data_IF_185857199399
#
_entry.id   IF_185857199399
#
_cell.length_a   1.000
_cell.length_b   1.000
_cell.length_c   1.000
_cell.angle_alpha   90.00
_cell.angle_beta   90.00
_cell.angle_gamma   90.00
#
_symmetry.space_group_name_H-M   'P 1'
#
loop_
_entity.id
_entity.type
_entity.pdbx_description
1 polymer ?
#
# COMPACT_ATOMS: atom_id res chain seq x y z
N UNK A 1 26.43 22.36 46.27
CA UNK A 1 26.28 22.44 44.97
C UNK A 1 26.12 21.78 43.59
N UNK A 2 27.82 21.99 43.67
CA UNK A 2 28.24 20.70 42.35
C UNK A 2 27.30 19.55 42.18
N UNK A 3 27.37 18.58 42.89
CA UNK A 3 26.88 17.18 42.69
C UNK A 3 25.39 17.57 42.26
N UNK A 4 24.57 18.61 42.42
CA UNK A 4 23.40 18.91 42.04
C UNK A 4 22.95 19.57 40.61
N UNK A 5 24.36 20.24 40.51
CA UNK A 5 24.20 20.69 38.96
C UNK A 5 24.52 19.15 37.74
N UNK A 6 25.42 18.15 38.17
CA UNK A 6 25.57 17.05 37.74
C UNK A 6 24.37 16.85 37.79
N UNK A 7 23.53 16.27 38.78
CA UNK A 7 22.12 15.51 38.55
C UNK A 7 21.59 16.04 37.73
N UNK A 8 21.25 17.36 37.99
CA UNK A 8 20.38 18.40 37.31
C UNK A 8 20.48 18.21 35.24
N UNK A 9 21.87 17.97 34.96
CA UNK A 9 22.43 17.76 33.47
C UNK A 9 22.41 16.52 33.18
N UNK A 10 22.52 15.75 33.76
CA UNK A 10 21.94 13.99 33.70
C UNK A 10 20.74 14.16 33.31
N UNK A 11 20.28 14.77 34.05
CA UNK A 11 18.26 14.47 33.55
C UNK A 11 18.07 14.92 32.72
N UNK A 12 18.20 16.16 32.43
CA UNK A 12 18.04 16.86 30.98
C UNK A 12 18.40 15.71 29.87
N UNK A 13 19.56 15.67 29.87
CA UNK A 13 20.43 14.54 28.38
C UNK A 13 19.63 13.47 28.87
N UNK A 14 18.95 12.59 29.31
CA UNK A 14 17.77 11.60 29.55
C UNK A 14 16.28 12.18 28.59
N UNK A 15 15.88 13.26 28.91
CA UNK A 15 15.29 13.86 28.01
C UNK A 15 14.68 14.34 27.03
N UNK A 16 16.44 14.54 26.29
CA UNK A 16 16.22 14.87 25.06
C UNK A 16 16.07 13.62 23.94
N UNK A 17 15.92 12.31 24.72
CA UNK A 17 15.33 11.60 23.78
C UNK A 17 13.94 11.11 23.29
N UNK A 18 13.28 12.54 22.66
CA UNK A 18 12.51 12.30 22.19
C UNK A 18 12.31 11.70 20.99
N UNK A 19 11.60 10.58 20.95
CA UNK A 19 11.69 9.32 19.69
C UNK A 19 10.98 10.34 18.43
N UNK A 20 11.69 10.51 17.78
CA UNK A 20 11.65 11.02 16.50
C UNK A 20 10.15 10.21 16.04
N UNK A 21 8.94 9.90 16.44
CA UNK A 21 7.50 9.15 15.66
C UNK A 21 7.75 9.50 14.26
N UNK A 22 8.54 8.94 13.00
CA UNK A 22 7.82 8.95 12.28
C UNK A 22 6.70 8.07 11.34
N UNK A 23 5.75 8.16 12.58
CA UNK A 23 4.47 7.05 12.44
C UNK A 23 3.64 8.58 11.47
N UNK A 24 3.79 9.27 10.25
CA UNK A 24 2.48 9.58 9.90
C UNK A 24 1.82 8.22 9.70
N UNK A 25 0.42 8.44 10.18
CA UNK A 25 -0.34 7.93 9.44
C UNK A 25 -0.74 7.82 8.05
N UNK A 26 -0.06 6.71 7.26
CA UNK A 26 -0.58 6.68 6.15
C UNK A 26 -1.99 5.80 6.24
N UNK A 27 -2.98 6.50 6.37
CA UNK A 27 -4.34 6.21 6.02
C UNK A 27 -4.35 5.33 4.77
N UNK A 28 -4.00 3.91 5.36
CA UNK A 28 -3.80 2.85 3.72
C UNK A 28 -5.41 2.70 4.01
N UNK A 29 -6.13 3.04 2.28
CA UNK A 29 -6.68 2.42 1.85
C UNK A 29 -6.92 0.89 1.69
N UNK A 30 -6.65 0.19 2.47
CA UNK A 30 -6.18 -1.64 2.05
C UNK A 30 -7.69 -2.11 1.84
N UNK A 31 -8.29 -2.63 0.87
CA UNK A 31 -9.27 -2.91 0.39
C UNK A 31 -9.77 -4.23 1.56
N UNK A 32 -10.72 -3.81 2.90
CA UNK A 32 -11.14 -4.30 3.67
C UNK A 32 -12.84 -4.92 3.89
N UNK A 33 -13.43 -4.92 2.62
CA UNK A 33 -14.47 -4.83 2.64
C UNK A 33 -15.16 -4.98 0.77
N UNK A 34 -16.07 -4.80 0.56
CA UNK A 34 -16.41 -5.06 -0.71
C UNK A 34 -17.63 -3.35 -1.08
N UNK A 35 -17.40 -2.38 -0.06
CA UNK A 35 -17.79 -1.47 -0.26
C UNK A 35 -17.24 -0.43 -0.89
N UNK A 36 -16.06 -0.86 -1.63
CA UNK A 36 -15.12 0.03 -2.68
C UNK A 36 -15.57 -0.82 -4.26
N UNK A 37 -16.17 0.45 -5.20
CA UNK A 37 -16.63 -0.40 -6.60
C UNK A 37 -15.66 0.40 -7.66
N UNK A 38 -15.41 -0.65 -8.56
CA UNK A 38 -14.96 0.28 -9.66
C UNK A 38 -15.74 1.13 -10.68
N UNK A 39 -15.45 1.69 -11.89
CA UNK A 39 -16.30 2.63 -12.66
C UNK A 39 -17.75 2.02 -12.84
N UNK A 40 -17.94 0.47 -13.33
CA UNK A 40 -19.05 -0.17 -13.28
C UNK A 40 -19.82 -0.19 -12.01
N UNK A 41 -19.55 0.39 -10.92
CA UNK A 41 -20.09 -0.66 -9.80
C UNK A 41 -19.83 -1.88 -9.27
N UNK A 42 -19.27 -2.63 -9.81
CA UNK A 42 -18.63 -3.61 -9.85
C UNK A 42 -17.89 -3.78 -8.39
N UNK A 43 -17.87 -4.50 -7.15
CA UNK A 43 -17.47 -4.55 -6.09
C UNK A 43 -15.82 -4.67 -6.08
N UNK A 44 -14.88 -3.96 -6.04
CA UNK A 44 -13.21 -4.51 -5.64
C UNK A 44 -12.92 -5.25 -4.55
N UNK A 45 -12.67 -6.33 -4.55
CA UNK A 45 -12.35 -7.97 -4.03
C UNK A 45 -10.71 -8.01 -3.83
N UNK A 46 -10.27 -8.02 -2.23
CA UNK A 46 -8.92 -8.87 -2.21
C UNK A 46 -8.32 -9.44 -2.97
N UNK A 47 -7.33 -9.42 -3.76
CA UNK A 47 -6.35 -10.97 -4.69
C UNK A 47 -6.25 -10.14 -5.76
N UNK A 48 -6.86 -10.73 -7.08
CA UNK A 48 -6.83 -10.98 -8.42
C UNK A 48 -8.33 -10.52 -8.98
N UNK A 49 -8.99 -9.67 -9.62
CA UNK A 49 -9.84 -9.16 -10.42
C UNK A 49 -9.61 -10.35 -11.44
N UNK A 50 -10.99 -10.47 -12.10
CA UNK A 50 -11.45 -11.67 -13.65
C UNK A 50 -10.27 -11.20 -14.75
N UNK A 51 -9.61 -9.40 -14.79
CA UNK A 51 -8.59 -9.55 -15.87
C UNK A 51 -7.12 -9.82 -15.30
N UNK A 52 -6.99 -9.80 -13.71
CA UNK A 52 -5.86 -10.25 -13.48
C UNK A 52 -5.34 -9.02 -12.55
N UNK A 53 -5.78 -7.65 -12.13
CA UNK A 53 -5.16 -6.85 -11.56
C UNK A 53 -5.69 -6.97 -9.69
N UNK A 54 -4.69 -7.09 -9.12
CA UNK A 54 -4.41 -7.07 -7.96
C UNK A 54 -4.29 -5.35 -6.91
N UNK A 55 -5.29 -4.26 -6.81
CA UNK A 55 -4.95 -3.10 -6.82
C UNK A 55 -4.21 -3.09 -5.59
N UNK A 56 -4.39 -3.95 -4.57
CA UNK A 56 -3.54 -3.92 -3.13
C UNK A 56 -2.26 -4.29 -3.07
N UNK A 57 -1.55 -5.06 -3.78
CA UNK A 57 -0.56 -5.59 -4.50
C UNK A 57 0.50 -4.47 -5.49
N UNK A 58 -0.35 -3.37 -6.12
CA UNK A 58 0.44 -3.21 -7.79
C UNK A 58 0.28 -4.13 -8.38
N UNK A 59 0.11 -4.53 -8.52
CA UNK A 59 0.55 -5.98 -9.51
C UNK A 59 -0.79 -6.08 -10.26
N UNK A 60 0.09 -6.06 -11.64
CA UNK A 60 -0.96 -6.85 -12.89
C UNK A 60 -0.10 -8.35 -12.89
N UNK A 61 -1.07 -9.22 -13.40
CA UNK A 61 -0.94 -10.77 -13.57
C UNK A 61 -1.71 -11.81 -14.63
N UNK A 62 -1.74 -11.50 -15.76
CA UNK A 62 -2.74 -11.99 -16.79
C UNK A 62 -2.43 -11.77 -18.15
N UNK A 63 -3.14 -12.43 -19.34
CA UNK A 63 -3.50 -12.36 -20.35
C UNK A 63 -2.77 -10.83 -20.91
N UNK A 64 -2.08 -10.87 -22.22
CA UNK A 64 -1.94 -9.00 -22.45
C UNK A 64 -2.82 -8.25 -22.87
N UNK A 65 -3.48 -9.27 -23.33
CA UNK A 65 -5.28 -8.54 -23.65
C UNK A 65 -6.33 -8.05 -22.78
N UNK A 66 -5.91 -8.72 -21.51
CA UNK A 66 -6.72 -8.23 -20.13
C UNK A 66 -6.44 -6.84 -19.67
N UNK A 67 -5.06 -6.07 -19.80
CA UNK A 67 -4.32 -4.90 -19.54
C UNK A 67 -5.57 -4.18 -20.10
N UNK A 68 -6.25 -4.31 -21.01
CA UNK A 68 -7.43 -3.57 -21.60
C UNK A 68 -8.88 -3.18 -20.84
N UNK A 69 -8.76 -4.01 -20.39
CA UNK A 69 -10.11 -4.18 -19.86
C UNK A 69 -11.15 -4.66 -20.76
N UNK A 70 -11.35 -5.59 -21.76
CA UNK A 70 -11.80 -5.77 -22.57
C UNK A 70 -13.64 -6.04 -21.94
N UNK A 71 -14.37 -6.04 -22.88
CA UNK A 71 -15.56 -6.31 -22.25
C UNK A 71 -16.07 -7.59 -21.63
N UNK A 72 -15.20 -8.45 -22.38
CA UNK A 72 -15.18 -9.92 -22.26
C UNK A 72 -13.43 -10.47 -21.17
N UNK A 73 -13.20 -11.02 -20.34
CA UNK A 73 -12.20 -11.28 -19.84
C UNK A 73 -11.96 -12.60 -20.99
N UNK A 74 -10.51 -12.94 -21.48
CA UNK A 74 -9.73 -13.53 -22.05
C UNK A 74 -9.42 -14.56 -20.98
N UNK A 75 -9.45 -15.73 -21.18
CA UNK A 75 -9.63 -16.83 -20.30
C UNK A 75 -8.72 -18.04 -20.75
N UNK A 76 -7.94 -17.82 -22.03
CA UNK A 76 -6.81 -18.12 -23.22
C UNK A 76 -6.06 -17.93 -23.90
N UNK A 77 -5.05 -17.65 -23.64
CA UNK A 77 -3.81 -16.86 -24.70
C UNK A 77 -2.55 -17.24 -24.37
N UNK A 78 -2.09 -17.36 -25.60
CA UNK A 78 -0.21 -17.81 -25.82
C UNK A 78 0.48 -16.49 -24.42
N UNK A 79 -0.13 -15.27 -24.36
CA UNK A 79 1.08 -14.16 -24.34
C UNK A 79 0.64 -14.00 -22.84
N UNK A 80 1.15 -14.01 -21.57
CA UNK A 80 1.22 -13.61 -20.52
C UNK A 80 2.04 -12.40 -20.31
N UNK A 81 1.28 -11.62 -19.40
CA UNK A 81 1.67 -10.15 -19.23
C UNK A 81 1.89 -10.05 -17.26
N UNK A 82 3.24 -9.54 -17.31
CA UNK A 82 3.36 -9.68 -15.71
C UNK A 82 3.53 -7.72 -15.77
N UNK A 83 3.13 -7.05 -14.95
CA UNK A 83 3.58 -5.90 -14.16
C UNK A 83 3.16 -5.55 -13.14
N UNK A 84 4.16 -4.90 -12.51
CA UNK A 84 4.54 -4.20 -10.99
C UNK A 84 4.88 -2.71 -11.31
N UNK A 85 3.73 -1.75 -10.56
CA UNK A 85 3.80 -0.17 -10.36
C UNK A 85 4.09 0.26 -8.99
N UNK A 86 4.60 1.40 -9.03
CA UNK A 86 4.98 2.29 -7.64
C UNK A 86 3.85 3.15 -7.43
N UNK A 87 3.73 3.73 -6.25
CA UNK A 87 3.51 4.93 -5.86
C UNK A 87 4.40 6.31 -6.30
N UNK A 88 5.56 5.95 -7.00
CA UNK A 88 6.69 7.41 -6.73
C UNK A 88 6.72 7.56 -8.06
N UNK A 89 6.79 9.23 -8.36
CA UNK A 89 6.38 9.74 -9.54
C UNK A 89 7.81 9.92 -10.42
#
# INVERSE_FOLDING_TARGET
>A
MKGKIILAILIMLVASMATANAGGNKDFWTIQSGEITDSNGDPLTVGYDQYGYNYQAHIFNGFYENYARPDTPVTESDTQLQMKWNDAW
#
